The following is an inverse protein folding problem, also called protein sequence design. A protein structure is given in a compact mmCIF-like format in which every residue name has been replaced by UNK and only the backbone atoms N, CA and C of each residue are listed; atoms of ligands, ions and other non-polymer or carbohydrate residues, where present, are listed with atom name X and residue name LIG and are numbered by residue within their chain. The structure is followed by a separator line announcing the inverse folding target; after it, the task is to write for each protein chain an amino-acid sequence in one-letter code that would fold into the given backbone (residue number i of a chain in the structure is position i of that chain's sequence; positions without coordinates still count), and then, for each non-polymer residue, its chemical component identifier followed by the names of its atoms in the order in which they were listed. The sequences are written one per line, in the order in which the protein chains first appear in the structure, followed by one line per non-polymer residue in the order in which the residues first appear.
data_IF_372851192743
#
_entry.id   IF_372851192743
#
_cell.length_a   1.000
_cell.length_b   1.000
_cell.length_c   1.000
_cell.angle_alpha   90.00
_cell.angle_beta   90.00
_cell.angle_gamma   90.00
#
_symmetry.space_group_name_H-M   'P 1'
#
loop_
_entity.id
_entity.type
_entity.pdbx_description
1 polymer ?
#
# COMPACT_ATOMS: atom_id res chain seq x y z
N UNK A 1 -22.43 27.34 -24.88
CA UNK A 1 -23.31 26.48 -26.05
C UNK A 1 -25.07 27.10 -25.63
N UNK A 2 -25.47 27.37 -26.49
CA UNK A 2 -26.05 28.58 -27.08
C UNK A 2 -27.56 27.52 -27.19
N UNK A 3 -28.40 27.24 -26.05
CA UNK A 3 -29.06 26.48 -26.60
C UNK A 3 -30.37 26.81 -26.76
N UNK A 4 -30.35 27.50 -27.42
CA UNK A 4 -31.68 29.19 -28.23
C UNK A 4 -32.28 29.38 -26.86
N UNK A 5 -32.03 29.50 -25.66
CA UNK A 5 -33.08 29.48 -24.45
C UNK A 5 -32.79 31.10 -24.09
N UNK A 6 -33.58 32.17 -23.92
CA UNK A 6 -33.14 33.36 -23.06
C UNK A 6 -32.34 33.11 -21.98
N UNK A 7 -31.11 33.96 -22.13
CA UNK A 7 -30.24 33.78 -20.68
C UNK A 7 -31.09 33.29 -19.43
N UNK A 8 -31.61 34.61 -18.89
CA UNK A 8 -32.40 34.96 -17.98
C UNK A 8 -32.98 32.89 -17.53
N UNK A 9 -33.94 32.58 -18.40
CA UNK A 9 -34.27 31.39 -18.09
C UNK A 9 -33.62 30.21 -18.01
N UNK A 10 -32.30 30.01 -18.33
CA UNK A 10 -31.24 29.36 -18.73
C UNK A 10 -30.64 29.68 -17.23
N UNK A 11 -30.60 30.36 -15.87
CA UNK A 11 -29.51 30.72 -15.06
C UNK A 11 -30.79 30.30 -14.12
N UNK A 12 -32.29 30.29 -14.00
CA UNK A 12 -33.18 29.53 -13.18
C UNK A 12 -33.11 28.02 -13.40
N UNK A 13 -33.04 27.45 -14.46
CA UNK A 13 -33.61 25.89 -14.34
C UNK A 13 -31.77 25.60 -14.85
N UNK A 14 -30.50 26.21 -14.40
CA UNK A 14 -29.12 25.10 -14.39
C UNK A 14 -29.12 25.45 -12.01
N UNK A 15 -29.39 26.24 -11.80
CA UNK A 15 -29.59 26.85 -10.59
C UNK A 15 -28.92 25.39 -9.34
N UNK A 16 -28.04 25.29 -9.41
CA UNK A 16 -27.52 23.92 -8.48
C UNK A 16 -27.56 22.52 -9.37
N UNK A 17 -27.57 22.50 -10.39
CA UNK A 17 -28.37 21.41 -11.22
C UNK A 17 -27.28 21.35 -12.30
N UNK A 18 -27.12 20.28 -12.78
CA UNK A 18 -26.00 19.59 -13.99
C UNK A 18 -27.03 20.01 -14.75
N UNK A 19 -26.71 20.52 -16.24
CA UNK A 19 -27.97 20.33 -17.25
C UNK A 19 -28.39 19.36 -17.86
N UNK A 20 -27.60 18.16 -17.47
CA UNK A 20 -28.03 16.89 -17.97
C UNK A 20 -29.38 16.56 -17.43
N UNK A 21 -29.79 16.63 -15.92
CA UNK A 21 -31.07 16.86 -15.22
C UNK A 21 -32.29 17.79 -15.53
N UNK A 22 -31.60 18.58 -15.70
CA UNK A 22 -32.43 19.77 -16.80
C UNK A 22 -33.06 19.62 -17.66
N UNK A 23 -32.45 18.47 -18.54
CA UNK A 23 -33.02 18.14 -20.02
C UNK A 23 -33.78 16.80 -19.52
N UNK A 24 -34.58 16.57 -18.47
CA UNK A 24 -35.42 15.62 -17.98
C UNK A 24 -36.62 15.64 -17.34
N UNK A 25 -36.63 17.64 -17.18
CA UNK A 25 -37.57 17.78 -16.38
C UNK A 25 -39.38 17.86 -17.86
N UNK A 26 -40.19 18.16 -17.06
CA UNK A 26 -41.63 18.12 -17.78
C UNK A 26 -41.86 19.34 -17.72
N UNK A 27 -42.48 19.94 -19.23
CA UNK A 27 -42.63 21.24 -19.15
C UNK A 27 -43.41 21.64 -18.12
N UNK A 28 -44.53 21.26 -17.20
CA UNK A 28 -45.19 21.44 -16.06
C UNK A 28 -44.17 22.29 -15.13
N UNK A 29 -43.04 21.46 -14.64
CA UNK A 29 -42.03 21.65 -13.68
C UNK A 29 -40.87 22.56 -14.12
N UNK A 30 -40.59 22.85 -15.57
CA UNK A 30 -40.18 23.98 -16.21
C UNK A 30 -40.91 25.56 -15.91
N UNK A 31 -42.33 25.51 -16.35
CA UNK A 31 -43.05 26.54 -15.85
C UNK A 31 -43.34 26.75 -14.34
N UNK A 32 -43.29 25.95 -13.46
CA UNK A 32 -43.41 26.30 -12.12
C UNK A 32 -41.68 26.74 -11.46
N UNK A 33 -40.48 26.30 -12.41
CA UNK A 33 -39.41 27.04 -11.96
C UNK A 33 -39.42 28.20 -12.51
N UNK A 34 -39.49 28.67 -13.17
CA UNK A 34 -39.72 29.65 -14.62
C UNK A 34 -40.37 30.93 -13.72
N UNK A 35 -42.13 30.38 -13.26
CA UNK A 35 -42.40 31.44 -13.19
C UNK A 35 -43.20 31.51 -14.13
N UNK A 36 -43.28 30.82 -15.78
CA UNK A 36 -44.38 31.54 -16.49
C UNK A 36 -45.79 30.84 -17.08
N UNK A 37 -46.11 30.97 -17.98
CA UNK A 37 -47.25 30.70 -18.28
C UNK A 37 -46.79 28.78 -18.89
N UNK A 38 -48.19 28.20 -18.91
CA UNK A 38 -48.04 26.81 -19.72
C UNK A 38 -47.06 27.33 -21.58
N UNK A 39 -47.63 28.30 -22.07
CA UNK A 39 -47.50 28.19 -24.08
C UNK A 39 -45.61 28.42 -23.82
N UNK A 40 -45.24 29.53 -22.83
CA UNK A 40 -43.93 29.53 -23.03
C UNK A 40 -42.76 28.75 -22.10
N UNK A 41 -43.33 27.85 -21.36
CA UNK A 41 -42.80 26.78 -20.97
C UNK A 41 -42.73 25.61 -21.83
N UNK A 42 -44.19 25.44 -22.62
CA UNK A 42 -44.12 24.61 -23.73
C UNK A 42 -42.91 24.43 -24.78
N UNK A 43 -42.57 25.78 -25.14
CA UNK A 43 -41.95 26.35 -26.58
C UNK A 43 -40.38 25.82 -25.81
N UNK A 44 -39.77 26.19 -24.59
CA UNK A 44 -38.43 26.08 -24.19
C UNK A 44 -38.41 24.48 -23.78
N UNK A 45 -39.31 23.70 -23.51
CA UNK A 45 -39.22 21.81 -23.71
C UNK A 45 -39.01 21.63 -25.31
N UNK A 46 -39.72 22.15 -26.03
CA UNK A 46 -39.45 21.90 -27.22
C UNK A 46 -38.18 22.31 -28.20
N UNK A 47 -37.85 23.44 -27.48
CA UNK A 47 -36.54 23.55 -27.59
C UNK A 47 -34.94 22.69 -27.01
N UNK A 48 -35.37 22.04 -25.89
CA UNK A 48 -34.46 21.44 -25.01
C UNK A 48 -34.30 20.33 -25.68
N UNK A 49 -35.80 19.37 -25.85
CA UNK A 49 -36.19 17.70 -26.96
C UNK A 49 -35.47 18.19 -27.97
N UNK A 50 -35.51 19.17 -29.21
CA UNK A 50 -34.70 19.13 -30.31
C UNK A 50 -33.17 19.52 -29.76
N UNK A 51 -32.57 19.98 -28.92
CA UNK A 51 -30.90 20.08 -28.66
C UNK A 51 -30.34 19.03 -28.59
N UNK A 52 -31.99 17.45 -27.84
CA UNK A 52 -31.21 16.30 -27.90
C UNK A 52 -30.99 15.71 -29.23
N UNK A 53 -30.33 15.70 -29.69
CA UNK A 53 -30.17 14.75 -31.27
C UNK A 53 -30.91 13.47 -30.56
N UNK A 54 -31.52 12.99 -31.83
CA UNK A 54 -32.50 12.06 -32.16
C UNK A 54 -31.74 10.87 -32.10
N UNK A 55 -31.42 9.57 -30.97
CA UNK A 55 -30.96 8.74 -31.04
C UNK A 55 -32.15 7.68 -31.12
N UNK A 56 -31.94 7.03 -32.23
CA UNK A 56 -32.98 6.00 -32.79
C UNK A 56 -34.47 5.76 -32.75
N UNK A 57 -35.10 5.77 -33.91
CA UNK A 57 -37.16 5.66 -34.44
C UNK A 57 -37.08 3.71 -33.50
N UNK A 58 -37.98 3.24 -33.55
CA UNK A 58 -37.84 1.85 -32.53
C UNK A 58 -38.18 0.62 -33.82
N UNK A 59 -37.42 -0.33 -33.19
CA UNK A 59 -37.38 -1.68 -33.77
C UNK A 59 -37.38 -2.29 -32.83
N UNK A 60 -38.34 -3.48 -32.86
CA UNK A 60 -38.88 -4.69 -32.00
C UNK A 60 -38.08 -4.87 -30.92
N UNK A 61 -38.66 -4.47 -30.02
CA UNK A 61 -38.49 -5.19 -28.81
C UNK A 61 -38.60 -6.88 -27.85
N UNK A 62 -37.05 -7.28 -28.41
CA UNK A 62 -36.53 -8.51 -27.59
C UNK A 62 -36.30 -8.13 -26.59
N UNK A 63 -36.51 -8.37 -25.32
CA UNK A 63 -35.91 -7.89 -23.73
C UNK A 63 -34.93 -8.94 -23.68
N UNK A 64 -33.65 -8.50 -24.28
CA UNK A 64 -32.51 -8.89 -23.44
C UNK A 64 -32.49 -8.37 -22.29
N UNK A 65 -32.32 -8.37 -21.48
CA UNK A 65 -32.12 -8.20 -19.79
C UNK A 65 -31.12 -8.08 -19.44
N UNK A 66 -30.27 -7.19 -19.87
CA UNK A 66 -28.62 -6.61 -19.68
C UNK A 66 -28.85 -6.02 -18.01
N UNK A 67 -28.54 -6.82 -17.10
CA UNK A 67 -28.57 -6.95 -15.54
C UNK A 67 -27.08 -6.04 -15.56
N UNK A 68 -27.44 -4.51 -15.68
CA UNK A 68 -26.10 -3.65 -15.05
C UNK A 68 -25.37 -4.18 -13.81
N UNK A 69 -24.33 -4.61 -13.73
CA UNK A 69 -23.63 -4.45 -12.57
C UNK A 69 -23.81 -3.87 -11.55
N UNK A 70 -24.33 -3.54 -10.43
CA UNK A 70 -23.76 -2.52 -9.10
C UNK A 70 -22.23 -1.80 -9.69
N UNK A 71 -22.14 -0.98 -9.92
CA UNK A 71 -20.70 0.30 -9.60
C UNK A 71 -20.35 -0.86 -8.26
N UNK A 72 -19.19 -1.28 -8.41
CA UNK A 72 -17.94 -2.26 -7.29
C UNK A 72 -17.93 -0.68 -5.96
N UNK A 73 -18.64 -0.78 -4.92
CA UNK A 73 -18.60 0.02 -3.89
C UNK A 73 -17.10 0.07 -3.57
N UNK A 74 -16.56 1.42 -3.41
CA UNK A 74 -15.08 1.73 -3.19
C UNK A 74 -15.11 0.74 -1.82
N UNK A 75 -14.28 -0.49 -1.95
CA UNK A 75 -13.79 -0.74 -0.50
C UNK A 75 -13.32 0.51 0.44
N UNK A 76 -13.77 0.82 1.49
CA UNK A 76 -12.94 1.65 2.74
C UNK A 76 -11.49 1.27 2.47
N UNK A 77 -10.39 1.83 2.19
CA UNK A 77 -9.14 1.91 2.39
C UNK A 77 -8.51 1.78 3.71
N UNK A 78 -9.19 1.82 4.30
CA UNK A 78 -9.17 2.35 6.21
C UNK A 78 -8.65 0.55 6.76
N UNK A 79 -7.41 -0.19 6.54
CA UNK A 79 -6.81 -1.32 7.62
C UNK A 79 -7.52 -1.19 8.72
N UNK A 80 -8.67 -1.99 9.49
CA UNK A 80 -9.04 -1.97 10.27
C UNK A 80 -7.47 -1.89 11.36
N UNK A 81 -7.11 -0.90 12.56
CA UNK A 81 -6.20 -0.60 13.25
C UNK A 81 -5.95 -2.22 13.96
N UNK A 82 -4.70 -2.67 13.85
CA UNK A 82 -4.28 -3.90 14.64
C UNK A 82 -4.59 -3.90 16.28
N UNK A 83 -5.66 -4.64 16.21
CA UNK A 83 -5.67 -4.68 17.92
C UNK A 83 -4.86 -5.23 18.70
N UNK A 84 -4.16 -4.35 19.83
CA UNK A 84 -3.05 -4.53 21.10
C UNK A 84 -3.16 -6.24 21.32
N UNK A 85 -2.16 -6.84 21.15
CA UNK A 85 -2.62 -8.02 21.38
C UNK A 85 -1.06 -7.91 22.92
N UNK A 86 -1.43 -7.69 24.22
CA UNK A 86 -1.04 -7.73 25.37
C UNK A 86 0.21 -9.20 25.36
N UNK A 87 -0.49 -10.30 25.23
CA UNK A 87 0.16 -11.45 25.21
C UNK A 87 1.34 -11.72 24.45
N UNK A 88 1.21 -11.36 23.00
CA UNK A 88 2.62 -11.60 21.84
C UNK A 88 3.20 -10.50 22.03
N UNK A 89 3.16 -9.52 22.68
CA UNK A 89 4.24 -8.13 23.15
C UNK A 89 4.55 -8.69 24.52
N UNK A 90 4.42 -9.14 25.38
CA UNK A 90 4.73 -9.68 26.59
C UNK A 90 5.37 -11.00 26.08
N UNK A 91 5.14 -11.92 25.32
CA UNK A 91 6.15 -13.28 24.57
C UNK A 91 6.98 -12.52 24.07
N UNK A 92 7.54 -11.04 23.27
CA UNK A 92 8.28 -10.48 22.57
C UNK A 92 9.08 -10.31 23.72
N UNK A 93 8.33 -9.63 24.75
CA UNK A 93 9.85 -8.86 25.82
C UNK A 93 10.31 -9.60 26.61
N UNK A 94 10.10 -11.14 27.22
CA UNK A 94 10.48 -11.96 27.72
C UNK A 94 11.15 -13.17 26.88
N UNK A 95 11.17 -12.49 25.37
CA UNK A 95 11.90 -13.86 24.16
C UNK A 95 13.58 -13.29 24.60
N UNK A 96 14.02 -14.49 24.54
CA UNK A 96 15.16 -14.82 25.15
C UNK A 96 15.99 -14.36 26.27
N UNK A 97 15.06 -14.24 27.80
CA UNK A 97 15.27 -14.31 28.99
C UNK A 97 15.37 -15.36 29.76
N UNK A 98 16.52 -15.99 29.94
CA UNK A 98 16.68 -17.34 31.03
C UNK A 98 15.83 -17.36 32.82
N UNK A 99 14.65 -16.84 32.60
CA UNK A 99 13.77 -16.89 33.76
C UNK A 99 13.86 -18.11 34.60
N UNK A 100 14.65 -19.15 34.18
CA UNK A 100 14.34 -20.10 35.32
C UNK A 100 15.94 -20.21 36.01
N UNK A 101 16.97 -19.19 35.39
CA UNK A 101 18.27 -18.94 36.78
C UNK A 101 18.41 -18.74 37.98
N UNK A 102 18.84 -19.67 38.84
CA UNK A 102 18.86 -19.54 40.23
C UNK A 102 19.18 -18.12 40.25
N UNK A 103 20.23 -17.63 40.10
CA UNK A 103 20.24 -15.55 39.94
C UNK A 103 19.65 -15.04 39.43
N UNK A 104 18.49 -15.36 38.38
CA UNK A 104 17.69 -14.83 38.51
C UNK A 104 16.49 -14.29 38.95
N UNK A 105 16.13 -15.53 39.89
CA UNK A 105 14.69 -15.56 40.75
C UNK A 105 15.48 -14.94 41.98
N UNK A 106 16.57 -15.10 42.86
CA UNK A 106 17.28 -14.41 43.48
C UNK A 106 16.82 -12.92 43.72
N UNK A 107 16.90 -12.61 42.57
CA UNK A 107 17.58 -11.18 42.12
C UNK A 107 15.81 -10.74 41.82
N UNK A 108 14.94 -11.30 41.27
CA UNK A 108 13.53 -10.71 41.17
C UNK A 108 13.29 -10.67 42.23
N UNK A 109 13.26 -11.75 43.56
CA UNK A 109 12.44 -12.12 44.75
C UNK A 109 13.57 -10.72 45.59
N UNK A 110 14.49 -10.45 45.98
CA UNK A 110 15.48 -9.31 46.33
C UNK A 110 14.68 -7.90 45.41
N UNK A 111 14.76 -7.86 44.61
CA UNK A 111 14.08 -6.49 43.44
C UNK A 111 12.50 -6.02 44.14
N UNK A 112 12.12 -7.64 44.35
CA UNK A 112 10.31 -6.98 44.84
C UNK A 112 10.28 -7.11 46.60
N UNK A 113 11.49 -7.59 47.20
CA UNK A 113 11.26 -7.28 49.05
C UNK A 113 11.76 -5.65 49.28
N UNK A 114 12.68 -5.24 48.14
CA UNK A 114 13.57 -3.85 48.10
C UNK A 114 12.46 -2.91 47.46
N UNK A 115 11.31 -3.01 46.93
CA UNK A 115 10.30 -2.74 46.08
C UNK A 115 11.19 -1.41 45.07
N UNK A 116 12.18 -2.12 44.48
CA UNK A 116 12.95 -1.64 42.99
C UNK A 116 12.10 -1.87 42.55
N UNK A 117 11.67 -1.25 41.27
CA UNK A 117 11.35 -1.28 39.94
C UNK A 117 12.43 -1.41 39.00
N UNK A 118 12.90 -2.72 38.85
CA UNK A 118 13.75 -2.96 37.71
C UNK A 118 13.22 -3.78 36.54
N UNK A 119 13.47 -3.53 35.07
CA UNK A 119 12.55 -4.43 34.13
C UNK A 119 13.36 -5.66 34.32
N UNK A 120 12.56 -6.81 33.56
CA UNK A 120 13.18 -8.19 33.15
C UNK A 120 13.97 -7.98 32.73
N UNK A 121 14.63 -7.66 31.88
CA UNK A 121 15.80 -7.31 30.59
C UNK A 121 16.75 -6.62 31.66
N UNK A 122 16.82 -5.85 32.44
CA UNK A 122 18.28 -5.31 33.14
C UNK A 122 18.15 -6.75 33.92
N UNK A 123 17.75 -7.06 34.48
CA UNK A 123 17.58 -8.31 35.40
C UNK A 123 18.13 -9.41 34.58
N UNK A 124 18.12 -9.51 33.54
CA UNK A 124 18.63 -10.36 33.08
C UNK A 124 20.14 -10.28 32.54
N UNK A 125 20.39 -8.50 31.86
CA UNK A 125 21.70 -8.23 31.90
C UNK A 125 22.53 -8.55 33.22
N UNK A 126 22.15 -8.01 34.18
CA UNK A 126 22.81 -8.21 35.62
C UNK A 126 23.03 -9.67 36.12
N UNK A 127 22.39 -10.84 35.56
CA UNK A 127 22.46 -12.34 35.71
C UNK A 127 23.87 -12.50 34.70
N UNK A 128 23.87 -12.48 33.26
CA UNK A 128 24.76 -12.23 32.49
C UNK A 128 25.69 -11.80 32.53
N UNK A 129 25.82 -10.84 32.91
CA UNK A 129 27.07 -9.66 33.81
C UNK A 129 27.70 -10.65 35.10
N UNK A 130 26.74 -11.15 36.01
CA UNK A 130 27.29 -12.22 36.87
C UNK A 130 28.24 -12.93 36.72
N UNK A 131 27.99 -13.51 35.70
CA UNK A 131 27.99 -14.91 35.08
C UNK A 131 29.61 -14.85 34.40
N UNK A 132 29.33 -13.50 33.56
CA UNK A 132 31.11 -13.52 32.86
C UNK A 132 31.62 -13.52 33.41
N UNK A 133 31.57 -12.99 34.81
CA UNK A 133 32.69 -12.47 36.17
C UNK A 133 32.67 -13.78 36.61
N UNK A 134 32.68 -14.87 36.14
CA UNK A 134 32.72 -16.18 36.90
C UNK A 134 31.76 -16.74 38.13
N UNK A 135 30.99 -15.86 38.73
CA UNK A 135 30.24 -15.92 39.89
C UNK A 135 28.99 -17.15 39.57
N UNK A 136 29.34 -18.35 40.24
CA UNK A 136 27.99 -19.22 39.58
C UNK A 136 26.86 -19.24 40.98
N UNK A 137 27.07 -18.52 42.12
CA UNK A 137 26.23 -18.39 42.98
C UNK A 137 26.68 -16.51 43.56
N UNK A 138 25.60 -16.12 43.95
CA UNK A 138 25.86 -14.63 44.53
C UNK A 138 25.07 -14.81 46.13
N UNK A 139 25.97 -14.45 47.00
CA UNK A 139 25.66 -14.53 48.54
C UNK A 139 24.41 -13.16 48.26
N UNK A 140 22.94 -13.83 49.17
CA UNK A 140 22.33 -12.16 49.35
C UNK A 140 22.58 -11.25 49.21
N UNK A 141 23.77 -10.82 50.47
CA UNK A 141 24.36 -9.91 50.87
C UNK A 141 24.95 -9.06 49.67
N UNK A 142 25.54 -9.58 48.57
CA UNK A 142 26.32 -9.04 47.37
C UNK A 142 25.06 -9.20 46.59
N UNK A 143 24.34 -9.35 46.09
CA UNK A 143 22.81 -9.46 45.30
C UNK A 143 22.36 -8.11 45.49
N UNK A 144 22.15 -8.05 47.18
CA UNK A 144 21.59 -6.71 47.79
C UNK A 144 22.35 -5.40 47.08
N UNK A 145 23.67 -5.50 47.21
CA UNK A 145 24.65 -4.40 46.67
C UNK A 145 24.17 -4.27 45.02
N UNK A 146 24.12 -5.48 44.09
CA UNK A 146 24.47 -5.18 42.83
C UNK A 146 23.17 -4.51 42.52
N UNK A 147 21.98 -4.89 43.11
CA UNK A 147 20.53 -4.09 42.76
C UNK A 147 20.75 -3.28 43.31
N UNK A 148 21.12 -2.84 44.67
CA UNK A 148 21.26 -1.11 44.85
C UNK A 148 21.90 -0.03 44.27
N UNK A 149 23.42 -0.75 43.71
CA UNK A 149 24.14 0.07 42.55
C UNK A 149 23.49 -0.20 41.19
N UNK A 150 22.91 -0.61 41.04
CA UNK A 150 22.16 -1.04 39.77
C UNK A 150 20.97 0.18 39.54
N UNK A 151 20.23 0.15 40.72
CA UNK A 151 19.04 1.30 40.82
C UNK A 151 19.32 2.68 41.17
N UNK A 152 21.01 3.09 41.91
CA UNK A 152 21.54 3.88 41.79
C UNK A 152 22.09 4.87 40.31
N UNK A 153 22.90 3.82 39.41
CA UNK A 153 22.56 4.05 38.35
C UNK A 153 21.85 4.45 37.36
N UNK A 154 20.56 3.75 37.87
CA UNK A 154 19.56 3.76 36.91
C UNK A 154 18.75 5.00 37.27
N UNK A 155 18.51 5.61 38.54
CA UNK A 155 18.41 6.95 38.99
C UNK A 155 19.16 8.12 38.65
N UNK A 156 20.18 7.93 38.34
CA UNK A 156 21.54 8.87 38.20
C UNK A 156 21.28 9.08 36.72
N UNK A 157 20.83 7.80 35.63
CA UNK A 157 20.92 8.15 34.24
C UNK A 157 19.71 8.72 33.62
N UNK A 158 18.42 9.17 34.67
CA UNK A 158 17.32 9.55 34.41
C UNK A 158 17.71 11.22 34.17
N UNK A 159 16.94 11.38 32.72
CA UNK A 159 16.92 12.80 32.70
C UNK A 159 15.92 13.66 33.37
N UNK A 160 17.28 15.27 33.71
CA UNK A 160 16.68 16.06 34.79
C UNK A 160 15.23 16.37 34.34
N UNK A 161 14.47 16.28 35.07
CA UNK A 161 13.17 17.24 35.30
C UNK A 161 13.13 18.97 34.24
N UNK A 162 12.35 19.33 33.65
CA UNK A 162 12.77 20.57 32.89
C UNK A 162 13.51 20.58 31.58
N UNK A 163 14.16 19.43 31.63
CA UNK A 163 15.30 19.79 30.55
C UNK A 163 14.85 20.09 29.02
N UNK A 164 15.36 20.59 28.28
CA UNK A 164 15.44 21.18 27.06
C UNK A 164 15.20 19.95 25.85
N UNK A 165 15.00 18.54 26.03
CA UNK A 165 14.73 17.32 25.72
C UNK A 165 14.27 17.58 23.85
N UNK A 166 13.50 18.05 23.80
CA UNK A 166 12.61 18.33 22.28
C UNK A 166 13.55 19.19 21.47
N UNK A 167 14.58 19.91 21.86
CA UNK A 167 15.55 20.93 21.46
C UNK A 167 16.85 20.12 21.14
N UNK A 168 17.30 19.12 21.89
CA UNK A 168 18.38 18.83 22.05
C UNK A 168 18.00 17.42 20.92
N UNK A 169 17.18 16.70 21.37
CA UNK A 169 17.27 15.71 20.10
C UNK A 169 16.71 16.78 18.78
N UNK A 170 16.05 17.24 18.34
CA UNK A 170 15.99 17.95 16.92
C UNK A 170 17.66 17.84 16.70
N UNK A 171 18.39 19.10 17.62
CA UNK A 171 19.52 18.82 17.10
C UNK A 171 20.52 17.78 16.89
N UNK A 172 20.46 16.98 17.20
CA UNK A 172 21.06 15.53 17.33
C UNK A 172 20.95 14.51 16.75
N UNK A 173 19.61 14.71 16.00
CA UNK A 173 19.38 14.16 14.37
C UNK A 173 19.20 14.63 13.34
N UNK A 174 19.39 16.46 13.45
CA UNK A 174 19.50 17.30 12.21
C UNK A 174 21.02 17.69 12.60
N UNK A 175 22.23 17.50 13.26
CA UNK A 175 23.41 18.01 12.95
C UNK A 175 24.25 16.87 12.10
N UNK A 176 24.03 15.48 12.29
CA UNK A 176 24.88 14.39 11.48
C UNK A 176 24.19 14.66 10.04
N UNK A 177 22.86 15.20 9.65
CA UNK A 177 22.37 15.55 8.20
C UNK A 177 22.96 15.97 7.16
N UNK A 178 23.73 16.85 8.36
CA UNK A 178 24.89 17.93 7.59
C UNK A 178 26.45 17.20 7.03
N UNK A 179 26.57 16.65 7.39
CA UNK A 179 27.84 15.47 7.45
C UNK A 179 27.14 14.66 6.44
N UNK A 180 26.24 13.98 6.65
CA UNK A 180 25.31 12.80 5.38
C UNK A 180 25.49 13.36 3.81
N UNK A 181 27.12 13.39 3.27
CA UNK A 181 27.26 12.99 2.63
C UNK A 181 27.33 11.93 1.13
N UNK A 182 27.03 12.27 0.53
CA UNK A 182 27.10 11.25 -1.12
C UNK A 182 27.98 10.05 -0.69
N UNK A 183 27.70 9.13 0.11
CA UNK A 183 28.40 7.71 -0.01
C UNK A 183 28.39 7.09 -1.50
N UNK A 184 29.20 7.07 -2.25
CA UNK A 184 29.10 6.63 -3.41
C UNK A 184 29.42 4.79 -3.25
N UNK A 185 28.95 4.15 -2.99
CA UNK A 185 28.67 2.68 -2.86
C UNK A 185 28.57 1.94 -3.90
N UNK A 186 29.36 1.80 -4.68
CA UNK A 186 29.56 0.47 -5.21
C UNK A 186 29.11 -0.62 -4.63
N UNK A 187 27.28 -1.04 -4.27
CA UNK A 187 27.67 -2.57 -3.61
C UNK A 187 27.63 -3.41 -4.92
N UNK A 188 28.45 -4.08 -4.68
CA UNK A 188 29.11 -5.09 -5.68
C UNK A 188 28.02 -6.52 -4.86
N UNK A 189 27.28 -6.67 -5.96
CA UNK A 189 26.47 -7.77 -5.23
C UNK A 189 24.70 -8.12 -5.54
N UNK A 190 24.16 -7.02 -5.74
CA UNK A 190 22.51 -7.38 -6.60
C UNK A 190 22.30 -5.99 -7.03
N UNK A 191 21.66 -6.16 -8.33
CA UNK A 191 21.27 -4.99 -9.01
C UNK A 191 20.04 -4.77 -8.61
N UNK A 192 19.68 -4.74 -7.65
CA UNK A 192 18.10 -4.07 -7.52
C UNK A 192 17.96 -3.30 -6.13
N UNK A 193 18.58 -3.28 -5.38
CA UNK A 193 18.53 -2.46 -4.47
C UNK A 193 19.20 -0.67 -4.44
N UNK A 194 18.46 0.06 -5.15
CA UNK A 194 18.45 1.54 -5.06
C UNK A 194 19.30 2.25 -4.14
N UNK A 195 20.38 2.45 -3.50
CA UNK A 195 21.43 2.70 -2.02
C UNK A 195 21.27 3.86 -1.80
N UNK A 196 20.64 5.27 -2.50
CA UNK A 196 21.35 6.38 -2.75
C UNK A 196 20.67 7.17 -2.09
N UNK A 197 18.84 6.67 -0.98
CA UNK A 197 18.22 7.46 -0.40
C UNK A 197 18.28 7.90 0.76
N UNK A 198 19.37 8.40 1.51
CA UNK A 198 20.28 8.47 3.02
C UNK A 198 19.52 9.76 3.42
N UNK A 199 19.90 10.88 2.97
CA UNK A 199 18.97 12.47 3.93
C UNK A 199 17.49 12.17 2.97
N UNK A 200 17.58 12.12 1.60
CA UNK A 200 15.77 12.70 1.25
C UNK A 200 15.07 11.35 1.70
N UNK A 201 15.42 10.42 2.41
CA UNK A 201 14.18 9.00 3.12
C UNK A 201 14.32 9.83 4.03
N UNK A 202 15.04 10.45 5.18
CA UNK A 202 14.88 10.68 6.55
C UNK A 202 13.62 12.07 6.34
N UNK A 203 13.80 12.67 5.24
CA UNK A 203 13.00 14.04 4.96
C UNK A 203 11.94 13.07 4.72
N UNK A 204 11.33 12.49 3.94
CA UNK A 204 10.35 11.67 3.08
C UNK A 204 9.29 11.44 4.71
N UNK A 205 10.04 10.51 5.67
CA UNK A 205 9.95 10.34 6.39
C UNK A 205 8.83 11.40 7.81
N UNK A 206 9.75 12.22 8.24
CA UNK A 206 9.36 13.21 9.15
C UNK A 206 8.14 14.38 8.49
N UNK A 207 8.52 14.66 7.16
CA UNK A 207 7.61 15.22 6.25
C UNK A 207 6.30 14.55 6.03
N UNK A 208 5.61 12.94 6.83
CA UNK A 208 4.81 12.35 6.40
C UNK A 208 4.04 11.92 4.87
N UNK A 209 5.21 12.16 4.13
CA UNK A 209 4.48 11.84 2.88
C UNK A 209 4.05 10.80 2.42
N UNK A 210 2.56 11.28 1.74
CA UNK A 210 2.01 10.31 1.18
C UNK A 210 2.34 9.19 0.72
N UNK A 211 3.05 9.08 -0.53
CA UNK A 211 3.57 8.39 -1.83
C UNK A 211 5.20 8.71 -1.50
N UNK A 212 5.97 7.37 -0.90
CA UNK A 212 7.76 7.75 -0.97
C UNK A 212 8.25 7.65 -2.03
N UNK A 213 9.27 8.20 -2.91
CA UNK A 213 9.44 8.43 -4.29
C UNK A 213 9.97 6.66 -4.68
N UNK A 214 11.06 5.80 -3.58
CA UNK A 214 11.01 4.38 -3.77
C UNK A 214 10.32 3.26 -2.62
N UNK A 215 9.11 3.20 -3.08
CA UNK A 215 8.61 1.85 -1.82
C UNK A 215 9.11 0.89 -2.22
N UNK A 216 9.66 0.27 -1.35
CA UNK A 216 9.88 -1.43 -1.12
C UNK A 216 9.04 -2.02 0.01
N UNK A 217 8.90 -2.98 -0.66
CA UNK A 217 7.83 -4.34 0.30
C UNK A 217 9.09 -5.60 0.60
N UNK A 218 9.47 -5.58 2.13
CA UNK A 218 9.81 -6.92 2.33
C UNK A 218 8.53 -7.88 2.56
N UNK A 219 8.29 -9.19 1.79
CA UNK A 219 7.44 -9.92 1.95
C UNK A 219 8.41 -11.35 2.40
N UNK A 220 7.79 -11.57 3.63
CA UNK A 220 7.94 -12.83 4.24
C UNK A 220 6.85 -14.23 3.85
N UNK A 221 7.45 -15.41 3.36
CA UNK A 221 6.90 -16.54 3.17
C UNK A 221 6.55 -17.17 4.37
N UNK A 222 5.18 -17.54 4.50
CA UNK A 222 4.88 -18.93 5.64
C UNK A 222 5.43 -19.86 5.41
N UNK A 223 5.89 -20.99 6.61
CA UNK A 223 6.67 -22.14 6.43
C UNK A 223 5.90 -23.12 6.08
N UNK A 224 4.53 -22.72 5.99
CA UNK A 224 3.96 -24.40 5.23
C UNK A 224 2.58 -22.94 4.14
N UNK A 225 2.67 -24.01 3.07
CA UNK A 225 1.25 -23.98 2.28
C UNK A 225 -0.15 -23.91 2.79
N UNK A 226 -1.36 -23.40 2.02
CA UNK A 226 -2.37 -24.34 2.60
C UNK A 226 -2.34 -25.45 2.56
N UNK A 227 -1.48 -26.15 1.82
CA UNK A 227 -1.43 -27.91 1.88
C UNK A 227 -0.51 -28.44 3.04
N UNK A 228 -0.10 -27.96 3.25
CA UNK A 228 0.58 -28.78 4.58
C UNK A 228 2.55 -28.66 4.09
N UNK A 229 2.74 -28.25 3.24
CA UNK A 229 3.88 -28.65 2.45
C UNK A 229 4.75 -27.23 3.03
N UNK A 230 5.99 -26.95 2.77
CA UNK A 230 6.73 -26.16 3.27
C UNK A 230 7.27 -25.09 1.97
N UNK A 231 7.46 -24.29 1.91
CA UNK A 231 7.15 -23.19 1.31
C UNK A 231 8.34 -22.56 1.00
N UNK A 232 9.05 -22.25 2.09
CA UNK A 232 10.41 -21.18 2.53
C UNK A 232 11.61 -22.07 1.22
N UNK A 233 11.44 -23.17 1.73
CA UNK A 233 12.45 -24.23 0.97
C UNK A 233 12.12 -24.70 -0.62
N UNK A 234 10.93 -24.29 -1.46
CA UNK A 234 10.52 -24.38 -2.61
C UNK A 234 10.67 -23.25 -3.93
N UNK A 235 12.19 -23.07 -4.16
CA UNK A 235 12.48 -22.14 -4.86
C UNK A 235 11.15 -21.93 -6.06
N UNK A 236 10.99 -23.20 -6.70
CA UNK A 236 9.88 -22.93 -8.00
C UNK A 236 8.50 -22.38 -7.68
N UNK A 237 8.35 -22.89 -6.02
CA UNK A 237 6.77 -22.20 -5.97
C UNK A 237 6.97 -20.55 -5.28
N UNK A 238 8.09 -19.96 -4.97
CA UNK A 238 8.39 -18.85 -4.59
C UNK A 238 8.56 -17.99 -5.98
N UNK A 239 9.21 -18.58 -7.24
CA UNK A 239 9.61 -18.03 -7.99
C UNK A 239 8.30 -17.64 -8.76
N UNK A 240 7.20 -18.94 -8.76
CA UNK A 240 5.82 -18.72 -9.77
C UNK A 240 4.99 -17.71 -8.68
N UNK A 241 4.90 -17.44 -7.29
CA UNK A 241 4.27 -16.60 -6.44
C UNK A 241 5.11 -14.77 -6.96
N UNK A 242 6.13 -14.79 -6.91
CA UNK A 242 6.73 -13.73 -6.94
C UNK A 242 6.88 -13.33 -8.77
N UNK A 243 6.44 -14.16 -9.85
CA UNK A 243 6.04 -13.65 -10.88
C UNK A 243 3.75 -13.36 -11.09
N UNK A 244 3.78 -13.70 -9.75
CA UNK A 244 1.77 -13.33 -9.80
C UNK A 244 1.79 -12.16 -8.59
N UNK A 245 3.17 -11.28 -8.30
CA UNK A 245 2.67 -10.21 -7.49
C UNK A 245 3.06 -9.04 -8.30
N UNK A 246 4.47 -9.67 -9.09
CA UNK A 246 4.65 -8.77 -10.68
C UNK A 246 4.21 -8.70 -11.39
N UNK A 247 3.62 -6.73 -11.66
CA UNK A 247 3.31 -6.46 -12.42
C UNK A 247 4.00 -6.31 -13.87
N UNK A 248 3.17 -7.04 -14.79
CA UNK A 248 3.97 -7.37 -15.76
C UNK A 248 3.64 -6.22 -17.11
N UNK A 249 4.31 -5.27 -17.90
CA UNK A 249 3.83 -4.80 -19.20
C UNK A 249 3.71 -5.36 -20.02
N UNK A 250 3.22 -4.77 -21.19
CA UNK A 250 3.46 -5.05 -22.73
C UNK A 250 4.71 -5.06 -23.61
N UNK A 251 5.43 -4.26 -23.17
CA UNK A 251 6.70 -3.94 -22.71
C UNK A 251 8.18 -4.59 -22.29
N UNK A 252 7.55 -5.30 -20.99
CA UNK A 252 8.37 -6.51 -20.64
C UNK A 252 7.79 -7.72 -21.05
N UNK A 253 7.36 -8.17 -22.06
CA UNK A 253 7.41 -9.16 -22.69
C UNK A 253 7.22 -9.48 -24.30
N UNK A 254 6.96 -8.20 -24.94
CA UNK A 254 7.27 -8.36 -26.31
C UNK A 254 7.41 -6.85 -26.92
N UNK A 255 8.31 -6.94 -28.00
CA UNK A 255 8.87 -6.34 -28.79
C UNK A 255 7.61 -5.30 -29.43
N UNK A 256 7.44 -4.39 -29.46
CA UNK A 256 6.63 -3.42 -30.04
C UNK A 256 7.08 -3.07 -31.39
N UNK A 257 6.54 -3.43 -32.66
CA UNK A 257 6.80 -2.93 -33.82
C UNK A 257 5.84 -2.21 -34.58
N UNK A 258 5.43 -1.03 -34.82
CA UNK A 258 4.39 -0.47 -35.42
C UNK A 258 4.61 -0.18 -37.08
N UNK A 259 3.76 -0.95 -37.80
CA UNK A 259 3.86 -1.13 -39.43
C UNK A 259 2.37 0.35 -39.70
N UNK A 260 3.18 1.28 -40.27
CA UNK A 260 2.61 2.57 -40.53
C UNK A 260 1.67 2.49 -41.94
N UNK A 261 2.26 1.62 -42.88
CA UNK A 261 1.32 1.33 -44.07
C UNK A 261 0.23 0.50 -43.77
N UNK A 262 0.40 -0.67 -43.23
CA UNK A 262 -0.79 -1.22 -42.91
C UNK A 262 -2.09 -0.67 -41.70
N UNK A 263 -1.06 0.40 -40.98
CA UNK A 263 -1.49 0.49 -39.77
C UNK A 263 -2.01 -0.93 -38.41
N UNK A 264 -1.38 -1.66 -38.32
CA UNK A 264 -1.13 -2.44 -37.99
C UNK A 264 -0.30 -3.08 -36.48
N UNK A 265 0.24 -3.39 -35.84
CA UNK A 265 0.83 -2.94 -34.21
C UNK A 265 1.32 -4.65 -34.38
N UNK A 266 2.83 -4.40 -34.64
CA UNK A 266 3.31 -6.31 -34.60
C UNK A 266 3.67 -6.62 -33.04
N UNK A 267 3.30 -7.36 -32.67
CA UNK A 267 4.04 -7.77 -31.18
C UNK A 267 4.66 -9.21 -31.45
N UNK A 268 5.70 -8.81 -31.04
CA UNK A 268 6.99 -9.89 -30.75
C UNK A 268 7.42 -10.55 -29.96
N UNK A 269 6.83 -11.72 -29.13
CA UNK A 269 6.71 -12.15 -27.85
C UNK A 269 8.06 -12.85 -27.89
N UNK A 270 8.62 -12.35 -26.77
CA UNK A 270 9.88 -12.97 -26.31
C UNK A 270 10.00 -14.25 -25.36
N UNK A 271 9.86 -15.73 -25.61
CA UNK A 271 9.53 -16.17 -25.44
C UNK A 271 10.08 -16.14 -23.78
N UNK A 272 11.74 -16.02 -23.57
CA UNK A 272 12.59 -16.21 -22.38
C UNK A 272 11.63 -15.27 -21.38
N UNK A 273 11.81 -14.38 -21.57
CA UNK A 273 10.60 -13.40 -20.79
C UNK A 273 9.50 -14.01 -19.92
N UNK A 274 8.65 -14.57 -21.06
CA UNK A 274 7.39 -14.97 -20.85
C UNK A 274 7.22 -16.35 -19.57
N UNK A 275 8.48 -17.13 -19.85
CA UNK A 275 8.34 -18.30 -18.98
C UNK A 275 9.33 -17.87 -17.40
N UNK A 276 9.97 -17.04 -17.48
CA UNK A 276 10.23 -16.05 -16.26
C UNK A 276 9.08 -15.55 -15.76
N UNK A 277 8.09 -14.87 -16.25
CA UNK A 277 6.52 -14.53 -15.80
C UNK A 277 6.05 -15.87 -15.39
N UNK A 278 5.96 -17.09 -16.23
CA UNK A 278 5.03 -18.03 -16.23
C UNK A 278 3.79 -17.77 -16.86
N UNK A 279 3.80 -17.00 -17.63
CA UNK A 279 2.87 -16.50 -18.67
C UNK A 279 2.72 -17.45 -20.15
N UNK A 280 1.80 -18.08 -21.04
CA UNK A 280 2.09 -18.36 -22.11
C UNK A 280 1.41 -17.31 -23.46
N UNK A 281 1.43 -17.37 -24.92
CA UNK A 281 1.31 -16.28 -25.66
C UNK A 281 -0.04 -16.56 -25.60
N UNK A 282 -0.63 -17.49 -25.63
CA UNK A 282 -2.64 -17.69 -25.80
C UNK A 282 -2.90 -16.82 -24.42
N UNK A 283 -2.53 -16.82 -23.42
CA UNK A 283 -2.69 -15.89 -22.39
C UNK A 283 -2.99 -14.41 -22.40
N UNK A 284 -1.56 -13.89 -23.39
CA UNK A 284 -1.41 -12.90 -23.32
C UNK A 284 -2.14 -12.62 -24.85
N UNK A 285 -2.45 -13.29 -25.58
CA UNK A 285 -3.70 -12.58 -26.30
C UNK A 285 -4.77 -12.87 -25.98
N UNK A 286 -5.46 -13.52 -25.36
CA UNK A 286 -6.52 -13.70 -24.67
C UNK A 286 -6.83 -12.27 -23.69
N UNK A 287 -5.84 -11.75 -23.08
CA UNK A 287 -5.78 -10.49 -22.10
C UNK A 287 -5.47 -9.46 -22.77
N UNK A 288 -4.85 -9.38 -23.92
CA UNK A 288 -4.98 -8.25 -25.01
C UNK A 288 -5.85 -8.07 -25.73
N UNK A 289 -6.90 -8.79 -26.04
CA UNK A 289 -8.01 -8.92 -26.29
C UNK A 289 -9.50 -8.34 -25.77
N UNK A 290 -9.47 -8.92 -24.50
CA UNK A 290 -10.03 -8.42 -23.89
C UNK A 290 -10.08 -6.72 -23.06
N UNK A 291 -8.71 -6.38 -23.36
CA UNK A 291 -8.14 -5.60 -22.81
C UNK A 291 -8.37 -4.01 -23.91
N UNK A 292 -8.37 -4.50 -25.33
CA UNK A 292 -7.84 -3.65 -25.99
C UNK A 292 -9.19 -3.29 -26.78
N UNK A 293 -10.12 -4.67 -26.67
CA UNK A 293 -11.35 -5.10 -27.30
C UNK A 293 -11.18 -5.07 -28.77
N UNK A 294 -9.96 -5.16 -29.34
CA UNK A 294 -9.37 -5.69 -30.53
C UNK A 294 -9.76 -6.97 -31.00
N UNK A 295 -9.94 -7.67 -32.27
CA UNK A 295 -9.26 -8.83 -33.04
C UNK A 295 -7.56 -8.77 -32.99
N UNK A 296 -7.10 -9.53 -32.04
CA UNK A 296 -5.66 -9.57 -32.54
C UNK A 296 -5.45 -11.32 -33.03
N UNK A 297 -4.77 -10.88 -34.52
CA UNK A 297 -4.31 -12.14 -34.84
C UNK A 297 -2.92 -13.03 -34.62
N UNK A 298 -3.12 -14.17 -34.86
CA UNK A 298 -2.07 -14.95 -34.12
C UNK A 298 -1.23 -15.90 -35.29
N UNK A 299 0.23 -15.99 -35.09
CA UNK A 299 1.05 -16.74 -36.14
C UNK A 299 0.33 -18.00 -35.90
N UNK A 300 -0.08 -18.69 -34.60
CA UNK A 300 0.15 -19.95 -34.08
C UNK A 300 -1.30 -20.14 -33.36
N UNK A 301 -2.30 -20.63 -32.80
CA UNK A 301 -3.25 -20.61 -31.75
C UNK A 301 -2.31 -21.38 -30.24
N UNK A 302 -1.92 -22.43 -30.60
CA UNK A 302 -1.43 -22.61 -29.26
C UNK A 302 0.02 -21.99 -28.72
N UNK A 303 0.87 -21.70 -29.12
CA UNK A 303 1.90 -20.90 -28.76
C UNK A 303 2.27 -20.33 -29.66
N UNK A 304 1.56 -18.62 -29.73
CA UNK A 304 1.84 -17.96 -30.84
C UNK A 304 3.38 -17.07 -30.40
N UNK A 305 3.88 -16.91 -31.25
CA UNK A 305 5.48 -16.22 -31.14
C UNK A 305 5.22 -14.44 -31.75
N UNK A 306 4.31 -14.45 -32.91
CA UNK A 306 3.72 -12.85 -33.76
C UNK A 306 1.96 -13.13 -33.16
N UNK A 307 1.85 -11.80 -32.04
CA UNK A 307 0.33 -11.04 -32.48
C UNK A 307 0.26 -9.60 -33.21
N UNK A 308 -0.86 -9.61 -34.25
CA UNK A 308 -0.83 -8.80 -35.06
C UNK A 308 -2.19 -7.98 -34.82
#
# INVERSE_FOLDING_TARGET
MDLGIAEEFSHKLADDRKWDDVKILTSGQIAQICGIDSGSAQEIFTVMEASAKPSARAAATEKTIVRRRPPRRHKKKALPMQQYDPEAKMRQILRNLDIDDEIYQQLQELSIEMNIDLTPRILNDLTEGVRARGSKSLSRADAKKVLMSASTFLASARADPYEAVGITTAQSIGEPGTQMTMRTFHYAGVATVNVTQGLPRVIEIVDARKVPKTPTMLIYLDELNSKGKPLNTNEKAVRKMAAGIEMTTTGDIAAIDVEITQRHINLQLINSNLKLKGMNGAEVRDKLSRALRLYIQADNEDRPKRLT
#
